data_IF_775653622985
#
_entry.id   IF_775653622985
#
_cell.length_a   1.000
_cell.length_b   1.000
_cell.length_c   1.000
_cell.angle_alpha   90.00
_cell.angle_beta   90.00
_cell.angle_gamma   90.00
#
_symmetry.space_group_name_H-M   'P 1'
#
loop_
_entity.id
_entity.type
_entity.pdbx_description
1 polymer ?
#
# COMPACT_ATOMS: atom_id res chain seq x y z
N UNK A 1 -72.29 -44.10 -46.62
CA UNK A 1 -71.62 -45.16 -45.99
C UNK A 1 -70.34 -44.77 -45.54
N UNK A 2 -70.31 -44.42 -44.09
CA UNK A 2 -69.12 -43.13 -43.69
C UNK A 2 -67.66 -43.41 -43.34
N UNK A 3 -66.85 -43.28 -43.52
CA UNK A 3 -65.41 -43.36 -43.47
C UNK A 3 -65.38 -42.65 -42.44
N UNK A 4 -64.65 -43.69 -40.63
CA UNK A 4 -64.55 -43.45 -39.61
C UNK A 4 -63.34 -42.50 -39.45
N UNK A 5 -63.32 -41.31 -38.87
CA UNK A 5 -62.11 -40.42 -38.59
C UNK A 5 -60.85 -41.37 -37.92
N UNK A 6 -59.72 -41.82 -37.30
CA UNK A 6 -58.78 -42.01 -36.56
C UNK A 6 -57.69 -41.08 -36.29
N UNK A 7 -58.07 -39.48 -35.85
CA UNK A 7 -57.15 -38.41 -35.30
C UNK A 7 -56.60 -39.02 -34.10
N UNK A 8 -55.36 -39.17 -34.12
CA UNK A 8 -54.33 -39.59 -33.01
C UNK A 8 -53.88 -38.08 -32.70
N UNK A 9 -54.16 -37.34 -31.83
CA UNK A 9 -53.74 -36.41 -31.63
C UNK A 9 -52.54 -37.34 -30.34
N UNK A 10 -51.46 -36.83 -30.89
CA UNK A 10 -50.14 -37.09 -30.13
C UNK A 10 -50.31 -35.90 -29.05
N UNK A 11 -50.37 -36.02 -27.73
CA UNK A 11 -50.96 -35.33 -26.46
C UNK A 11 -49.56 -36.17 -25.72
N UNK A 12 -48.18 -35.82 -26.21
CA UNK A 12 -47.26 -36.57 -25.39
C UNK A 12 -47.66 -35.73 -24.52
N UNK A 13 -47.10 -34.72 -23.92
CA UNK A 13 -46.69 -35.03 -22.10
C UNK A 13 -45.57 -33.98 -22.03
N UNK A 14 -46.04 -33.19 -21.47
CA UNK A 14 -45.07 -31.97 -20.74
C UNK A 14 -44.01 -32.38 -19.72
N UNK A 15 -43.41 -33.84 -20.29
CA UNK A 15 -42.39 -33.86 -18.67
C UNK A 15 -41.53 -33.08 -18.75
N UNK A 16 -41.69 -31.85 -17.93
CA UNK A 16 -40.98 -31.23 -17.36
C UNK A 16 -39.62 -32.22 -15.99
N UNK A 17 -38.74 -32.74 -16.86
CA UNK A 17 -37.69 -33.29 -16.07
C UNK A 17 -37.76 -32.54 -14.72
N UNK A 18 -38.47 -33.34 -13.60
CA UNK A 18 -37.94 -32.52 -12.42
C UNK A 18 -36.77 -32.57 -12.15
N UNK A 19 -35.84 -31.31 -12.11
CA UNK A 19 -33.99 -31.26 -12.34
C UNK A 19 -33.71 -32.60 -10.88
N UNK A 20 -33.16 -33.15 -11.18
CA UNK A 20 -32.21 -34.47 -9.91
C UNK A 20 -31.74 -33.24 -9.39
N UNK A 21 -31.76 -34.30 -8.00
CA UNK A 21 -31.06 -33.31 -6.93
C UNK A 21 -29.38 -32.66 -7.21
N UNK A 22 -28.97 -33.76 -8.10
CA UNK A 22 -27.40 -33.74 -8.80
C UNK A 22 -27.76 -32.17 -9.09
N UNK A 23 -28.42 -32.28 -10.06
CA UNK A 23 -28.76 -30.73 -11.14
C UNK A 23 -29.08 -29.49 -10.59
N UNK A 24 -29.82 -29.98 -9.39
CA UNK A 24 -29.49 -28.21 -8.01
C UNK A 24 -28.45 -27.91 -7.40
N UNK A 25 -28.08 -29.05 -7.15
CA UNK A 25 -26.61 -29.05 -6.48
C UNK A 25 -25.35 -28.49 -7.50
N UNK A 26 -25.54 -28.90 -8.27
CA UNK A 26 -24.45 -28.41 -9.75
C UNK A 26 -24.59 -27.28 -9.81
N UNK A 27 -26.10 -26.30 -10.31
CA UNK A 27 -25.91 -25.04 -10.26
C UNK A 27 -25.77 -24.13 -8.83
N UNK A 28 -26.26 -24.22 -7.90
CA UNK A 28 -25.90 -23.94 -6.77
C UNK A 28 -24.17 -23.58 -6.80
N UNK A 29 -23.65 -24.86 -6.83
CA UNK A 29 -22.09 -24.30 -6.95
C UNK A 29 -21.61 -24.05 -8.17
N UNK A 30 -22.42 -23.81 -8.99
CA UNK A 30 -21.72 -22.83 -9.79
C UNK A 30 -21.96 -21.33 -9.44
N UNK A 31 -23.19 -20.71 -8.73
CA UNK A 31 -23.60 -19.82 -8.76
C UNK A 31 -22.69 -19.43 -7.05
N UNK A 32 -21.96 -20.22 -6.39
CA UNK A 32 -21.10 -19.79 -5.21
C UNK A 32 -20.04 -19.33 -5.79
N UNK A 33 -19.35 -19.90 -6.61
CA UNK A 33 -18.28 -20.02 -7.79
C UNK A 33 -18.06 -18.49 -8.39
N UNK A 34 -19.54 -18.33 -8.91
CA UNK A 34 -19.60 -17.05 -9.27
C UNK A 34 -19.63 -15.84 -8.27
N UNK A 35 -20.16 -16.44 -7.04
CA UNK A 35 -20.10 -15.43 -5.73
C UNK A 35 -18.68 -15.33 -5.16
N UNK A 36 -18.08 -15.82 -5.33
CA UNK A 36 -16.62 -16.34 -5.00
C UNK A 36 -15.76 -15.33 -5.87
N UNK A 37 -15.74 -14.98 -7.13
CA UNK A 37 -15.35 -14.14 -8.37
C UNK A 37 -15.34 -12.66 -7.90
N UNK A 38 -17.05 -12.64 -7.31
CA UNK A 38 -17.22 -11.03 -7.17
C UNK A 38 -16.78 -10.92 -6.09
N UNK A 39 -16.61 -11.81 -4.98
CA UNK A 39 -16.21 -11.08 -3.61
C UNK A 39 -14.63 -11.03 -4.13
N UNK A 40 -14.15 -11.82 -4.79
CA UNK A 40 -12.32 -11.11 -4.40
C UNK A 40 -12.20 -9.85 -5.51
N UNK A 41 -13.01 -9.56 -6.48
CA UNK A 41 -13.35 -8.57 -7.53
C UNK A 41 -13.38 -7.48 -6.25
N UNK A 42 -14.15 -7.19 -5.65
CA UNK A 42 -14.85 -6.74 -4.38
C UNK A 42 -13.87 -6.32 -3.50
N UNK A 43 -13.08 -6.97 -3.13
CA UNK A 43 -11.55 -7.49 -1.92
C UNK A 43 -10.60 -6.80 -2.87
N UNK A 44 -10.28 -6.76 -3.79
CA UNK A 44 -9.30 -5.80 -4.98
C UNK A 44 -9.57 -4.65 -5.04
N UNK A 45 -10.38 -3.99 -5.91
CA UNK A 45 -11.33 -2.91 -5.64
C UNK A 45 -11.37 -2.27 -4.44
N UNK A 46 -11.72 -2.92 -3.09
CA UNK A 46 -11.24 -2.36 -1.54
C UNK A 46 -10.07 -1.95 -1.26
N UNK A 47 -9.31 -2.83 -1.52
CA UNK A 47 -7.67 -2.61 -1.34
C UNK A 47 -7.10 -1.30 -2.11
N UNK A 48 -7.56 -1.38 -3.46
CA UNK A 48 -7.18 -0.36 -4.43
C UNK A 48 -7.66 1.07 -3.81
N UNK A 49 -8.94 1.01 -3.36
CA UNK A 49 -9.19 2.44 -2.30
C UNK A 49 -8.40 2.69 -1.34
N UNK A 50 -8.66 1.69 -0.40
CA UNK A 50 -7.46 1.61 0.85
C UNK A 50 -6.01 2.36 0.42
N UNK A 51 -5.23 2.03 -0.54
CA UNK A 51 -4.07 2.03 -1.17
C UNK A 51 -4.02 3.76 -1.78
N UNK A 52 -5.02 3.95 -2.76
CA UNK A 52 -5.48 5.16 -3.27
C UNK A 52 -5.66 6.22 -2.03
N UNK A 53 -6.56 5.96 -0.98
CA UNK A 53 -6.34 6.69 0.23
C UNK A 53 -4.72 7.08 0.70
N UNK A 54 -4.34 6.72 0.86
CA UNK A 54 -3.04 6.57 1.38
C UNK A 54 -1.94 6.96 0.63
N UNK A 55 -1.59 7.27 -0.70
CA UNK A 55 -1.35 7.60 -2.21
C UNK A 55 -1.37 9.11 -1.81
N UNK A 56 -3.05 9.35 -1.76
CA UNK A 56 -3.26 10.83 -1.86
C UNK A 56 -2.85 11.69 -0.38
N UNK A 57 -2.72 10.71 0.58
CA UNK A 57 -2.10 11.71 1.92
C UNK A 57 -0.66 11.80 1.83
N UNK A 58 -0.18 10.95 1.40
CA UNK A 58 1.26 11.07 1.22
C UNK A 58 1.38 12.77 -0.30
N UNK A 59 1.13 12.52 -1.09
CA UNK A 59 0.86 13.60 -2.06
C UNK A 59 0.86 15.31 -1.64
N UNK A 60 -0.09 14.75 -0.61
CA UNK A 60 -0.81 16.13 0.15
C UNK A 60 0.61 16.83 1.04
N UNK A 61 0.85 15.77 2.05
CA UNK A 61 1.93 15.68 2.79
C UNK A 61 3.35 16.35 1.95
N UNK A 62 3.45 15.63 0.77
CA UNK A 62 4.76 15.86 -0.13
C UNK A 62 4.81 17.42 -0.96
N UNK A 63 3.06 18.28 -0.79
CA UNK A 63 3.30 19.08 -1.21
C UNK A 63 3.65 20.57 0.02
N UNK A 64 3.15 20.09 0.58
CA UNK A 64 3.14 21.05 1.83
C UNK A 64 4.61 21.08 2.47
N UNK A 65 5.69 20.05 1.89
CA UNK A 65 7.20 20.13 2.87
C UNK A 65 7.82 20.48 1.43
N UNK A 66 7.19 20.53 0.18
CA UNK A 66 8.00 20.84 -0.95
C UNK A 66 8.78 22.14 -0.25
N UNK A 67 9.84 22.10 -1.02
CA UNK A 67 11.19 23.30 -1.59
C UNK A 67 10.30 24.94 -2.15
N UNK A 68 9.05 24.74 -2.92
CA UNK A 68 8.96 25.76 -3.50
C UNK A 68 7.72 26.55 -2.38
N UNK A 69 7.31 26.06 -1.45
CA UNK A 69 6.30 26.40 -0.42
C UNK A 69 7.58 27.32 0.25
N UNK A 70 8.79 26.95 0.77
CA UNK A 70 9.61 28.12 1.35
C UNK A 70 9.74 29.22 -0.02
N UNK A 71 9.96 29.26 -1.12
CA UNK A 71 10.24 29.96 -2.11
C UNK A 71 9.24 31.18 -1.90
N UNK A 72 7.94 30.50 -1.72
CA UNK A 72 6.50 31.73 -1.95
C UNK A 72 6.55 32.68 -0.65
N UNK A 73 5.50 34.08 -0.94
CA UNK A 73 5.05 34.69 -0.40
C UNK A 73 4.35 34.21 1.13
N UNK A 74 4.62 34.37 2.26
CA UNK A 74 4.00 34.37 3.46
C UNK A 74 2.06 33.69 3.45
N UNK A 75 1.54 34.91 2.45
CA UNK A 75 0.09 34.91 2.29
C UNK A 75 0.31 33.67 1.13
N UNK A 76 0.56 33.08 -0.02
CA UNK A 76 0.30 32.49 -0.79
C UNK A 76 0.50 31.00 -0.17
N UNK A 77 1.48 31.09 0.81
CA UNK A 77 1.64 29.48 1.51
C UNK A 77 0.42 29.29 2.53
N UNK A 78 -0.15 30.51 3.28
CA UNK A 78 -1.29 30.28 3.94
C UNK A 78 -1.95 29.60 3.13
N UNK A 79 -2.43 30.46 1.88
CA UNK A 79 -3.37 30.17 1.32
C UNK A 79 -3.45 28.14 0.78
N UNK A 80 -2.27 28.24 -0.34
CA UNK A 80 -1.86 26.69 0.06
C UNK A 80 -2.58 25.48 0.89
N UNK A 81 -1.44 26.60 2.21
CA UNK A 81 -1.54 25.52 3.17
C UNK A 81 -3.32 25.35 3.71
N UNK A 82 -3.95 25.82 3.52
CA UNK A 82 -5.30 25.83 3.87
C UNK A 82 -5.94 25.01 3.08
N UNK A 83 -5.60 25.00 1.81
CA UNK A 83 -6.15 24.32 0.73
C UNK A 83 -5.93 23.06 1.18
N UNK A 84 -4.54 22.63 1.55
CA UNK A 84 -4.02 21.25 1.56
C UNK A 84 -4.61 20.59 3.05
N UNK A 85 -4.61 21.24 3.78
CA UNK A 85 -5.26 21.13 4.77
C UNK A 85 -6.57 20.63 4.99
N UNK A 86 -7.30 21.22 3.67
CA UNK A 86 -8.80 21.31 3.50
C UNK A 86 -9.23 19.70 2.62
N UNK A 87 -8.27 19.64 1.80
CA UNK A 87 -8.09 18.41 0.95
C UNK A 87 -7.62 16.95 2.41
N UNK A 88 -7.02 17.13 2.90
CA UNK A 88 -6.62 16.12 4.06
C UNK A 88 -7.38 15.65 4.63
N UNK A 89 -8.10 16.96 5.20
CA UNK A 89 -9.93 16.13 5.82
C UNK A 89 -10.65 15.65 5.24
N UNK A 90 -10.96 16.13 4.08
CA UNK A 90 -11.76 14.98 3.14
C UNK A 90 -11.50 13.92 2.97
N UNK A 91 -9.98 13.33 2.39
CA UNK A 91 -9.41 12.11 2.29
C UNK A 91 -9.40 11.26 3.53
N UNK A 92 -9.52 12.22 4.78
CA UNK A 92 -9.43 11.16 5.84
C UNK A 92 -10.66 10.63 6.28
N UNK A 93 -11.99 11.25 5.54
CA UNK A 93 -13.17 10.78 5.76
C UNK A 93 -13.47 9.50 4.96
N UNK A 94 -12.60 9.22 4.22
CA UNK A 94 -12.42 7.73 3.67
C UNK A 94 -12.04 6.73 4.38
N UNK A 95 -12.96 6.07 4.85
CA UNK A 95 -12.53 4.72 5.75
C UNK A 95 -13.39 3.46 5.51
N UNK A 96 -12.02 2.84 4.59
CA UNK A 96 -12.09 1.25 3.43
C UNK A 96 -11.12 0.54 4.13
N UNK A 97 -11.40 -0.81 4.76
CA UNK A 97 -10.46 -2.10 5.40
C UNK A 97 -11.14 -3.11 5.03
N UNK A 98 -9.54 -3.91 4.29
CA UNK A 98 -9.91 -5.47 3.71
C UNK A 98 -8.91 -6.05 5.01
N UNK A 99 -9.82 -7.32 5.50
CA UNK A 99 -9.27 -8.02 6.34
C UNK A 99 -8.75 -8.75 5.98
N UNK A 100 -7.40 -9.40 6.36
CA UNK A 100 -6.69 -10.59 6.05
C UNK A 100 -7.69 -11.98 6.95
N UNK A 101 -7.74 -12.92 6.75
CA UNK A 101 -8.36 -14.22 7.00
C UNK A 101 -7.17 -14.78 7.21
N UNK A 102 -6.71 -15.40 8.48
CA UNK A 102 -5.89 -15.70 9.23
C UNK A 102 -5.89 -16.98 9.84
N UNK A 103 -4.67 -18.25 10.24
CA UNK A 103 -5.20 -19.16 10.92
C UNK A 103 -4.01 -18.52 12.18
N UNK A 104 -3.59 -19.48 13.15
CA UNK A 104 -2.70 -18.94 14.23
C UNK A 104 -1.48 -18.63 14.09
N UNK A 105 -0.77 -19.95 13.12
CA UNK A 105 0.23 -19.75 12.85
C UNK A 105 0.86 -18.36 11.73
N UNK A 106 0.27 -18.07 10.89
CA UNK A 106 -0.43 -16.74 10.17
C UNK A 106 -0.13 -15.30 11.09
N UNK A 107 -0.44 -15.66 12.43
CA UNK A 107 -1.19 -14.45 12.84
C UNK A 107 0.26 -14.29 13.68
N UNK A 108 1.05 -15.55 14.18
CA UNK A 108 1.96 -15.21 15.26
C UNK A 108 3.17 -14.83 13.93
N UNK A 109 3.44 -15.36 13.17
CA UNK A 109 4.56 -15.10 11.80
C UNK A 109 4.32 -13.41 11.80
N UNK A 110 3.06 -13.24 11.28
CA UNK A 110 2.72 -11.98 11.11
C UNK A 110 3.13 -10.60 12.36
N UNK A 111 3.01 -11.59 13.77
CA UNK A 111 3.34 -10.65 14.30
C UNK A 111 5.03 -10.17 14.88
N UNK A 112 5.65 -11.62 14.43
CA UNK A 112 7.03 -12.08 14.32
C UNK A 112 7.64 -11.08 13.16
N UNK A 113 7.16 -10.76 11.93
CA UNK A 113 7.43 -9.95 10.91
C UNK A 113 7.67 -8.59 11.42
N UNK A 114 6.43 -8.23 11.77
CA UNK A 114 6.01 -6.58 12.75
C UNK A 114 6.89 -6.17 13.70
N UNK A 115 7.39 -7.03 14.39
CA UNK A 115 8.16 -6.74 15.09
C UNK A 115 9.82 -6.59 15.18
N UNK A 116 10.13 -6.67 14.05
CA UNK A 116 11.19 -6.93 13.30
C UNK A 116 11.75 -5.94 13.07
N UNK A 117 10.63 -5.06 12.04
CA UNK A 117 10.23 -4.50 11.56
C UNK A 117 10.42 -2.71 12.66
N UNK A 118 9.68 -2.86 13.42
CA UNK A 118 9.60 -1.92 14.73
C UNK A 118 10.76 -1.99 15.18
N UNK A 119 11.32 -2.75 15.62
CA UNK A 119 12.83 -2.79 16.21
C UNK A 119 13.92 -2.12 15.22
N UNK A 120 13.69 -2.20 13.79
CA UNK A 120 14.65 -1.39 13.27
C UNK A 120 14.08 0.07 13.19
N UNK A 121 12.89 0.54 13.04
CA UNK A 121 12.55 1.68 13.20
C UNK A 121 12.76 2.31 14.38
N UNK A 122 12.47 1.48 15.22
CA UNK A 122 13.16 2.78 16.63
C UNK A 122 14.64 2.79 16.76
N UNK A 123 15.26 2.16 16.06
CA UNK A 123 17.08 2.50 16.22
C UNK A 123 17.39 3.60 14.98
N UNK A 124 16.29 4.00 14.24
CA UNK A 124 16.12 5.13 13.49
C UNK A 124 17.49 6.33 13.60
N UNK A 125 16.70 6.38 15.03
CA UNK A 125 17.10 7.86 15.71
C UNK A 125 18.64 7.88 16.14
N UNK A 126 19.24 6.41 16.46
CA UNK A 126 20.51 6.37 17.07
C UNK A 126 21.53 6.14 15.94
N UNK A 127 21.40 5.66 14.29
CA UNK A 127 22.05 5.55 13.23
C UNK A 127 20.95 4.92 12.21
N UNK A 128 20.68 6.35 11.66
CA UNK A 128 20.29 5.72 10.09
C UNK A 128 20.86 5.05 9.44
N UNK A 129 22.58 4.94 9.03
CA UNK A 129 22.79 4.53 8.29
C UNK A 129 22.74 2.89 8.35
N UNK A 130 23.04 2.28 9.53
CA UNK A 130 22.79 1.21 9.63
C UNK A 130 21.43 0.79 9.21
N UNK A 131 20.70 1.63 10.26
CA UNK A 131 19.01 1.27 10.11
C UNK A 131 18.55 0.92 8.56
N UNK A 132 18.97 1.98 7.69
CA UNK A 132 18.55 1.78 6.33
C UNK A 132 19.55 1.04 5.81
N UNK A 133 20.55 -0.05 5.75
CA UNK A 133 21.14 -0.92 5.52
C UNK A 133 19.92 -2.10 5.66
N UNK A 134 19.84 -2.35 7.63
CA UNK A 134 19.02 -3.44 7.47
C UNK A 134 17.32 -3.50 6.80
N UNK A 135 17.03 -2.30 6.66
CA UNK A 135 15.45 -2.11 5.89
C UNK A 135 16.04 -2.83 4.68
N UNK A 136 16.78 -2.16 4.22
CA UNK A 136 16.96 -2.66 2.75
C UNK A 136 17.36 -4.61 2.86
N UNK A 137 17.87 -5.36 3.79
CA UNK A 137 17.71 -6.45 3.64
C UNK A 137 16.61 -7.26 4.27
N UNK A 138 15.89 -6.69 4.90
CA UNK A 138 14.30 -7.13 5.31
C UNK A 138 13.72 -6.72 4.13
N UNK A 139 14.03 -6.02 3.03
CA UNK A 139 13.03 -5.31 1.91
C UNK A 139 13.24 -6.55 0.72
N UNK A 140 14.76 -6.84 0.54
CA UNK A 140 15.59 -7.58 -0.30
C UNK A 140 15.17 -9.18 0.04
N UNK A 141 14.32 -9.49 0.98
CA UNK A 141 13.73 -10.56 1.83
C UNK A 141 12.49 -11.25 1.44
N UNK A 142 11.82 -9.72 0.92
CA UNK A 142 10.17 -9.84 0.70
C UNK A 142 10.40 -9.74 -1.02
N UNK A 143 11.40 -9.55 -1.65
CA UNK A 143 11.63 -9.24 -2.91
C UNK A 143 11.57 -10.98 -3.68
N UNK A 144 11.05 -11.06 -4.80
CA UNK A 144 10.70 -12.69 -5.97
C UNK A 144 12.05 -12.46 -6.89
N UNK A 145 12.51 -11.20 -7.05
CA UNK A 145 13.52 -10.73 -7.91
C UNK A 145 15.03 -11.35 -7.36
N UNK A 146 15.61 -10.82 -8.28
CA UNK A 146 17.44 -11.04 -8.07
C UNK A 146 17.61 -9.59 -6.64
N UNK A 147 18.15 -9.95 -5.46
CA UNK A 147 18.31 -9.07 -4.77
C UNK A 147 19.55 -8.50 -4.93
N UNK A 148 19.19 -6.76 -4.62
CA UNK A 148 20.27 -5.85 -5.13
C UNK A 148 21.00 -6.07 -3.95
N UNK A 149 21.19 -6.48 -2.89
CA UNK A 149 21.67 -6.54 -1.58
C UNK A 149 21.84 -7.77 -0.74
N UNK A 150 22.13 -7.72 0.23
CA UNK A 150 22.07 -8.96 1.43
C UNK A 150 20.14 -8.96 1.77
N UNK A 151 20.33 -10.40 1.77
CA UNK A 151 18.80 -11.35 2.20
C UNK A 151 19.06 -11.30 3.72
N UNK A 152 18.22 -10.73 4.40
CA UNK A 152 17.57 -11.54 6.33
C UNK A 152 16.61 -12.60 5.78
N UNK A 153 17.50 -14.11 5.42
CA UNK A 153 17.06 -15.27 5.52
C UNK A 153 16.32 -15.84 6.53
N UNK A 154 16.45 -14.96 7.67
CA UNK A 154 15.69 -15.10 9.03
C UNK A 154 14.27 -14.67 8.87
N UNK A 155 14.25 -13.25 8.43
CA UNK A 155 13.00 -12.78 8.12
C UNK A 155 12.04 -13.18 6.66
N UNK A 156 12.92 -13.35 6.23
CA UNK A 156 12.79 -14.14 4.92
C UNK A 156 11.63 -15.62 5.22
N UNK A 157 12.30 -16.16 6.07
CA UNK A 157 11.56 -17.17 6.62
C UNK A 157 10.24 -16.96 7.39
N UNK A 158 9.89 -15.81 8.17
CA UNK A 158 9.11 -15.50 8.81
C UNK A 158 7.71 -14.69 8.18
N UNK A 159 8.33 -14.07 6.81
CA UNK A 159 7.64 -13.35 5.79
C UNK A 159 6.83 -14.68 5.35
N UNK A 160 7.32 -15.52 4.90
CA UNK A 160 6.80 -16.82 4.08
C UNK A 160 5.82 -17.86 4.53
N UNK A 161 5.98 -17.57 6.18
CA UNK A 161 4.50 -18.07 7.19
C UNK A 161 3.47 -17.34 7.11
N UNK A 162 3.46 -15.86 6.54
CA UNK A 162 2.25 -15.07 6.50
C UNK A 162 1.54 -15.06 5.71
N UNK A 163 -0.06 -14.50 5.82
CA UNK A 163 -0.89 -14.95 4.59
C UNK A 163 0.10 -13.73 3.26
N UNK A 164 -0.57 -14.06 2.29
CA UNK A 164 -0.21 -13.89 1.06
C UNK A 164 -0.64 -12.10 1.02
N UNK A 165 -1.81 -11.97 1.53
CA UNK A 165 -1.74 -10.22 1.19
C UNK A 165 -1.03 -9.29 2.80
N UNK A 166 -0.61 -10.26 3.48
CA UNK A 166 0.37 -9.96 4.26
C UNK A 166 1.89 -9.59 4.22
N UNK A 167 2.09 -10.58 3.14
CA UNK A 167 3.34 -10.24 2.71
C UNK A 167 3.38 -9.35 1.67
N UNK A 168 2.49 -8.90 0.91
CA UNK A 168 2.32 -7.83 0.34
C UNK A 168 2.22 -6.92 0.93
N UNK A 169 1.48 -6.71 1.93
CA UNK A 169 1.49 -5.58 3.30
C UNK A 169 2.92 -5.07 3.59
N UNK A 170 3.50 -6.41 3.63
CA UNK A 170 5.11 -6.12 4.74
C UNK A 170 5.89 -5.44 3.49
N UNK A 171 5.98 -5.93 2.48
CA UNK A 171 6.60 -5.29 1.41
C UNK A 171 6.38 -3.89 1.20
N UNK A 172 5.45 -3.32 0.86
CA UNK A 172 4.85 -2.01 0.73
C UNK A 172 5.53 -1.39 1.98
N UNK A 173 5.02 -1.47 3.39
CA UNK A 173 5.54 -0.73 4.29
C UNK A 173 7.09 -0.78 4.53
N UNK A 174 8.00 -1.84 4.32
CA UNK A 174 9.07 -1.63 3.73
C UNK A 174 9.90 -0.72 2.78
N UNK A 175 9.12 -0.63 1.51
CA UNK A 175 9.32 0.31 0.45
C UNK A 175 8.63 1.83 1.11
N UNK A 176 8.15 2.07 1.61
CA UNK A 176 7.62 3.09 2.52
C UNK A 176 8.55 3.63 3.02
N UNK A 177 8.45 2.96 3.79
CA UNK A 177 9.89 3.06 5.23
C UNK A 177 11.29 4.14 4.24
N UNK A 178 12.04 3.35 3.26
CA UNK A 178 12.85 3.19 2.29
C UNK A 178 13.02 4.48 1.86
N UNK A 179 11.79 4.61 1.39
CA UNK A 179 11.48 6.27 0.49
C UNK A 179 11.38 7.18 1.54
N UNK A 180 10.99 6.96 2.78
CA UNK A 180 10.98 8.02 3.72
C UNK A 180 12.53 8.15 4.08
N UNK A 181 12.85 7.80 4.66
CA UNK A 181 14.50 7.44 4.71
C UNK A 181 15.09 8.45 3.61
N UNK A 182 15.46 8.07 2.45
CA UNK A 182 16.15 8.78 1.56
C UNK A 182 15.47 9.64 1.30
N UNK A 183 14.60 10.46 1.32
CA UNK A 183 13.75 11.75 1.57
C UNK A 183 14.03 12.50 2.75
N UNK A 184 14.53 12.30 3.30
CA UNK A 184 15.52 12.41 4.76
C UNK A 184 16.67 12.85 4.51
N UNK A 185 17.64 11.31 4.27
CA UNK A 185 18.98 12.10 4.08
C UNK A 185 19.25 13.00 2.61
N UNK A 186 18.46 12.83 2.05
CA UNK A 186 18.06 14.47 0.60
C UNK A 186 18.01 15.51 1.60
N UNK A 187 17.38 15.47 2.51
CA UNK A 187 16.86 16.95 3.00
C UNK A 187 17.92 17.01 3.88
N UNK A 188 18.64 16.20 4.73
CA UNK A 188 19.57 16.83 5.65
C UNK A 188 20.64 16.74 4.94
N UNK A 189 21.41 16.30 3.78
CA UNK A 189 22.44 16.65 2.91
C UNK A 189 22.01 18.26 2.22
N UNK A 190 21.08 18.75 1.92
CA UNK A 190 21.04 19.80 1.27
C UNK A 190 21.10 21.08 2.63
N UNK A 191 20.57 20.83 3.77
CA UNK A 191 21.13 21.39 5.05
C UNK A 191 22.46 21.69 5.36
N UNK A 192 23.37 20.80 5.16
CA UNK A 192 25.12 20.29 4.74
C UNK A 192 25.27 21.71 4.19
N UNK A 193 24.67 21.24 2.34
CA UNK A 193 25.40 22.14 1.72
C UNK A 193 24.75 23.54 1.91
N UNK A 194 23.83 24.21 2.43
CA UNK A 194 22.84 25.22 2.70
C UNK A 194 24.05 26.11 3.72
N UNK A 195 24.62 25.42 4.86
CA UNK A 195 25.49 26.23 5.63
C UNK A 195 26.62 26.15 5.36
N UNK A 196 27.50 25.83 4.33
CA UNK A 196 28.28 26.06 3.37
C UNK A 196 28.75 27.36 2.71
N UNK A 197 27.74 28.40 2.63
CA UNK A 197 27.98 29.48 1.91
C UNK A 197 27.09 30.63 2.85
N UNK A 198 27.94 30.77 3.75
CA UNK A 198 27.70 31.76 4.66
C UNK A 198 28.83 33.49 3.88
N UNK A 199 28.35 34.15 3.83
CA UNK A 199 28.93 35.56 2.99
C UNK A 199 30.12 36.07 3.69
N UNK A 200 31.59 36.09 2.69
CA UNK A 200 32.36 36.36 3.16
C UNK A 200 32.45 37.50 3.75
N UNK A 201 32.59 38.50 4.80
CA UNK A 201 32.75 39.59 5.39
C UNK A 201 33.71 40.51 4.61
N UNK A 202 33.63 41.28 3.94
CA UNK A 202 34.67 42.13 3.20
C UNK A 202 35.34 42.60 4.67
N UNK A 203 36.18 42.63 4.55
CA UNK A 203 37.51 43.20 5.36
C UNK A 203 37.66 44.91 4.91
N UNK A 204 37.23 45.58 5.33
CA UNK A 204 37.35 46.92 5.32
C UNK A 204 38.36 47.19 5.57
N UNK A 205 39.77 47.69 4.73
CA UNK A 205 40.99 48.06 5.23
C UNK A 205 40.69 49.59 5.06
N UNK A 206 40.62 50.56 5.81
CA UNK A 206 40.61 51.86 6.19
C UNK A 206 41.71 52.32 7.16
N UNK A 207 42.53 53.03 6.40
CA UNK A 207 43.20 54.05 7.32
C UNK A 207 43.66 54.21 8.78
N UNK A 208 44.80 53.95 7.89
CA UNK A 208 46.01 54.75 9.40
C UNK A 208 46.84 55.05 8.98
N UNK A 209 46.43 56.48 9.13
CA UNK A 209 47.71 58.03 9.07
C UNK A 209 48.20 57.78 10.18
N UNK A 210 49.25 57.90 10.53
CA UNK A 210 50.19 59.18 11.15
C UNK A 210 51.16 57.88 11.58
#
# INVERSE_FOLDING_TARGET
MAQAKISAKAHEGRFCRSSSMADRSSRLLESLDQLELRVEALRDAATAVEQEKEILLEMIHSIQNSQDMRQISDGEREELNLTANRLMGRTLTVEVSVETIRNPQQEESLKHATKIIDEVVSKFLDDVGTAKNHLMSLYSACSSEVPPGPVDQKFQSIVIGCALEDQKKIKRRLETLLRNIDNSDKAIKLLEHSKGTGPKALQNTDGKFN
#
